data_IF_867178152251
#
_entry.id   IF_867178152251
#
_cell.length_a   1.000
_cell.length_b   1.000
_cell.length_c   1.000
_cell.angle_alpha   90.00
_cell.angle_beta   90.00
_cell.angle_gamma   90.00
#
_symmetry.space_group_name_H-M   'P 1'
#
loop_
_entity.id
_entity.type
_entity.pdbx_description
1 polymer ?
#
# COMPACT_ATOMS: atom_id res chain seq x y z
N UNK A 1 -24.48 -7.73 -12.04
CA UNK A 1 -25.39 -8.75 -12.52
C UNK A 1 -24.85 -8.43 -10.40
N UNK A 2 -26.75 -8.92 -9.86
CA UNK A 2 -26.70 -9.33 -8.45
C UNK A 2 -28.35 -9.17 -7.97
N UNK A 3 -28.33 -10.55 -6.73
CA UNK A 3 -29.82 -10.42 -6.27
C UNK A 3 -30.39 -8.89 -5.35
N UNK A 4 -31.24 -8.76 -5.98
CA UNK A 4 -31.78 -8.35 -4.63
C UNK A 4 -32.82 -8.57 -3.63
N UNK A 5 -33.77 -7.64 -2.71
CA UNK A 5 -34.13 -8.45 -1.41
C UNK A 5 -35.59 -9.71 -1.87
N UNK A 6 -36.21 -9.41 -2.90
CA UNK A 6 -37.19 -10.27 -3.44
C UNK A 6 -36.43 -11.07 -4.43
N UNK A 7 -35.43 -11.69 -4.60
CA UNK A 7 -34.80 -12.61 -5.23
C UNK A 7 -34.87 -12.05 -6.78
N UNK A 8 -34.74 -11.06 -7.19
CA UNK A 8 -34.51 -10.54 -8.66
C UNK A 8 -33.53 -10.25 -9.34
N UNK A 9 -33.23 -10.50 -10.24
CA UNK A 9 -31.79 -10.13 -10.51
C UNK A 9 -31.61 -9.04 -11.25
N UNK A 10 -31.02 -8.17 -10.49
CA UNK A 10 -30.82 -7.02 -11.23
C UNK A 10 -29.80 -6.71 -12.34
N UNK A 11 -29.79 -6.24 -13.36
CA UNK A 11 -28.65 -5.86 -14.22
C UNK A 11 -28.54 -4.19 -14.20
N UNK A 12 -27.08 -3.38 -13.83
CA UNK A 12 -26.82 -2.53 -13.93
C UNK A 12 -25.66 -2.05 -14.58
N UNK A 13 -24.59 -1.17 -15.14
CA UNK A 13 -23.95 -0.55 -15.51
C UNK A 13 -23.67 -0.26 -15.22
N UNK A 14 -23.64 0.32 -13.54
CA UNK A 14 -22.59 0.63 -12.60
C UNK A 14 -21.51 0.21 -12.27
N UNK A 15 -20.23 0.99 -11.87
CA UNK A 15 -19.32 0.37 -11.38
C UNK A 15 -19.65 0.15 -10.03
N UNK A 16 -19.18 -1.33 -9.22
CA UNK A 16 -19.06 -1.21 -7.87
C UNK A 16 -17.75 -0.63 -7.13
N UNK A 17 -17.62 -0.18 -6.20
CA UNK A 17 -16.49 0.61 -5.73
C UNK A 17 -15.56 -1.12 -5.40
N UNK A 18 -16.24 -2.27 -5.13
CA UNK A 18 -15.62 -3.34 -4.87
C UNK A 18 -16.62 -4.53 -5.15
N UNK A 19 -16.06 -5.83 -5.86
CA UNK A 19 -17.09 -6.91 -6.69
C UNK A 19 -16.45 -8.32 -4.77
N UNK A 20 -17.37 -8.96 -5.17
CA UNK A 20 -16.95 -10.25 -4.38
C UNK A 20 -15.67 -11.06 -4.40
N UNK A 21 -15.37 -10.95 -3.37
CA UNK A 21 -13.69 -11.55 -3.34
C UNK A 21 -12.63 -10.32 -3.13
N UNK A 22 -12.90 -8.82 -3.25
CA UNK A 22 -12.74 -7.85 -2.91
C UNK A 22 -12.44 -7.19 -1.69
N UNK A 23 -11.45 -6.54 -1.22
CA UNK A 23 -11.07 -5.56 0.13
C UNK A 23 -11.65 -4.12 -0.59
N UNK A 24 -12.66 -3.42 -0.30
CA UNK A 24 -12.84 -1.81 -0.45
C UNK A 24 -12.89 -0.92 1.15
N UNK A 25 -12.30 0.39 1.13
CA UNK A 25 -12.42 1.18 2.05
C UNK A 25 -14.05 2.06 1.64
N UNK A 26 -14.70 1.81 2.72
CA UNK A 26 -16.13 2.26 2.20
C UNK A 26 -16.63 3.14 3.40
N UNK A 27 -18.11 4.00 2.56
CA UNK A 27 -18.08 4.83 3.64
C UNK A 27 -19.55 4.20 4.61
N UNK A 28 -19.70 4.47 5.53
CA UNK A 28 -21.12 4.13 6.57
C UNK A 28 -22.54 5.37 5.81
N UNK A 29 -23.57 4.98 5.51
CA UNK A 29 -24.51 5.90 5.34
C UNK A 29 -25.68 6.00 6.13
N UNK A 30 -26.12 4.10 6.76
CA UNK A 30 -27.30 4.32 7.45
C UNK A 30 -26.73 2.71 8.71
N UNK A 31 -26.76 3.04 9.85
CA UNK A 31 -27.09 2.32 10.96
C UNK A 31 -28.52 1.71 11.06
N UNK A 32 -29.10 0.77 10.79
CA UNK A 32 -30.46 -0.42 11.69
C UNK A 32 -30.50 -1.29 12.68
N UNK A 33 -31.41 -1.96 12.41
CA UNK A 33 -31.39 -3.01 13.33
C UNK A 33 -30.66 -4.36 12.92
N UNK A 34 -30.12 -4.22 11.67
CA UNK A 34 -29.80 -5.56 11.02
C UNK A 34 -28.15 -5.45 11.03
N UNK A 35 -27.82 -4.30 10.90
CA UNK A 35 -26.22 -3.87 10.78
C UNK A 35 -26.09 -2.35 9.93
N UNK A 36 -25.44 -2.49 9.64
CA UNK A 36 -24.73 -1.09 8.92
C UNK A 36 -24.72 -1.10 7.75
N UNK A 37 -25.22 -0.59 6.81
CA UNK A 37 -25.36 -0.12 5.50
C UNK A 37 -23.85 0.97 5.56
N UNK A 38 -23.34 0.51 3.78
CA UNK A 38 -22.13 1.36 3.69
C UNK A 38 -22.28 1.74 1.77
N UNK A 39 -21.95 2.54 1.30
CA UNK A 39 -21.80 3.44 -0.12
C UNK A 39 -20.75 2.40 -0.55
N UNK A 40 -21.12 1.28 -1.97
CA UNK A 40 -20.16 0.91 -2.42
C UNK A 40 -20.94 1.33 -3.89
N UNK A 41 -21.01 1.95 -4.00
CA UNK A 41 -21.47 2.32 -5.79
C UNK A 41 -22.63 2.30 -6.24
N UNK A 42 -23.48 1.45 -5.59
CA UNK A 42 -24.57 0.83 -6.66
C UNK A 42 -25.79 1.66 -5.73
N UNK A 43 -27.09 1.61 -6.46
CA UNK A 43 -28.12 1.88 -5.37
C UNK A 43 -29.17 1.24 -4.77
N UNK A 44 -28.47 0.10 -3.96
CA UNK A 44 -28.20 -0.54 -3.09
C UNK A 44 -27.26 -0.51 -2.50
N UNK A 45 -27.36 0.12 -1.01
CA UNK A 45 -25.99 0.12 -0.10
C UNK A 45 -25.70 -1.47 0.32
N UNK A 46 -24.33 -1.57 0.47
CA UNK A 46 -24.02 -3.01 0.84
C UNK A 46 -23.86 -2.91 3.21
N UNK A 47 -24.69 -4.09 2.78
CA UNK A 47 -25.11 -4.65 4.38
C UNK A 47 -23.48 -5.06 4.88
N UNK A 48 -23.49 -4.56 6.34
CA UNK A 48 -22.66 -5.26 7.14
C UNK A 48 -23.16 -5.48 8.91
N UNK A 49 -23.64 -6.75 8.87
CA UNK A 49 -24.45 -7.07 9.63
C UNK A 49 -23.32 -6.99 11.22
N UNK A 50 -24.25 -6.29 12.36
CA UNK A 50 -23.66 -6.67 13.90
C UNK A 50 -22.56 -7.55 13.76
N UNK A 51 -22.80 -8.96 13.79
CA UNK A 51 -22.08 -10.19 13.80
C UNK A 51 -20.48 -10.44 12.49
N UNK A 52 -20.69 -9.16 11.73
CA UNK A 52 -19.56 -9.19 10.49
C UNK A 52 -18.94 -8.09 10.74
N UNK A 53 -19.21 -6.97 11.89
CA UNK A 53 -18.32 -5.45 12.42
C UNK A 53 -17.36 -6.40 13.38
N UNK A 54 -15.92 -5.78 13.31
CA UNK A 54 -15.35 -6.15 14.15
C UNK A 54 -15.27 -5.28 15.69
N UNK A 55 -16.16 -3.94 15.52
CA UNK A 55 -16.53 -2.99 15.89
C UNK A 55 -17.48 -2.00 15.66
N UNK A 56 -18.59 -1.27 16.66
CA UNK A 56 -19.29 -0.96 15.98
C UNK A 56 -19.17 0.32 15.27
N UNK A 57 -19.83 0.28 14.27
CA UNK A 57 -19.54 1.41 12.65
C UNK A 57 -20.37 2.67 13.06
N UNK A 58 -19.77 3.61 12.80
CA UNK A 58 -20.72 4.79 12.86
C UNK A 58 -20.64 5.52 11.47
N UNK A 59 -21.47 6.34 11.54
CA UNK A 59 -22.24 6.74 10.39
C UNK A 59 -20.90 7.92 9.90
N UNK A 60 -21.33 8.22 8.67
CA UNK A 60 -20.07 9.11 7.32
C UNK A 60 -18.94 8.65 7.99
N UNK A 61 -18.68 7.73 8.56
CA UNK A 61 -17.42 7.33 8.76
C UNK A 61 -16.79 6.29 7.48
N UNK A 62 -15.41 6.05 7.33
CA UNK A 62 -14.86 4.88 6.36
C UNK A 62 -15.04 3.79 7.45
N UNK A 63 -14.76 2.84 6.88
CA UNK A 63 -14.42 1.31 7.14
C UNK A 63 -13.58 0.36 5.79
N UNK A 64 -12.47 -0.38 6.24
CA UNK A 64 -12.02 -1.42 5.44
C UNK A 64 -12.88 -2.92 5.66
N UNK A 65 -13.49 -3.09 4.88
CA UNK A 65 -14.00 -4.59 4.42
C UNK A 65 -13.88 -5.60 3.10
N UNK A 66 -14.08 -6.44 3.81
CA UNK A 66 -14.44 -7.76 2.47
C UNK A 66 -15.52 -8.07 2.01
N UNK A 67 -15.87 -7.71 0.96
CA UNK A 67 -17.26 -8.56 0.35
C UNK A 67 -17.05 -10.19 0.24
N UNK A 68 -18.04 -10.49 0.12
CA UNK A 68 -18.45 -12.00 -0.05
C UNK A 68 -20.08 -11.85 -0.22
N UNK A 69 -20.41 -13.32 -0.71
CA UNK A 69 -21.30 -14.00 -0.67
C UNK A 69 -21.62 -15.12 0.36
N UNK A 70 -22.77 -14.02 1.53
CA UNK A 70 -23.09 -15.08 2.15
C UNK A 70 -24.02 -16.00 2.30
N UNK A 71 -23.26 -17.63 2.25
CA UNK A 71 -23.87 -18.41 2.03
C UNK A 71 -25.38 -19.42 3.18
N UNK A 72 -25.28 -18.48 4.07
CA UNK A 72 -26.53 -18.64 4.48
C UNK A 72 -27.84 -18.21 3.89
N UNK A 73 -27.90 -16.95 3.06
CA UNK A 73 -28.87 -16.24 2.65
C UNK A 73 -28.42 -16.12 1.06
N UNK A 74 -27.28 -16.32 0.22
CA UNK A 74 -27.18 -15.79 -0.72
C UNK A 74 -26.63 -14.46 -0.69
N UNK A 75 -26.54 -13.61 -0.01
CA UNK A 75 -26.63 -11.98 -0.17
C UNK A 75 -25.05 -11.85 -0.17
N UNK A 76 -24.88 -10.50 -0.96
CA UNK A 76 -23.51 -9.83 -1.09
C UNK A 76 -23.74 -9.42 0.19
N UNK A 77 -22.50 -9.48 1.20
CA UNK A 77 -22.70 -8.87 2.28
C UNK A 77 -20.65 -8.30 2.47
N UNK A 78 -21.15 -7.20 3.30
CA UNK A 78 -19.51 -6.44 4.14
C UNK A 78 -19.03 -7.46 5.10
N UNK A 79 -17.47 -7.49 5.68
CA UNK A 79 -17.04 -8.07 7.00
C UNK A 79 -15.91 -6.85 6.89
N UNK A 80 -15.79 -6.46 8.39
CA UNK A 80 -14.52 -5.59 8.80
C UNK A 80 -14.09 -6.46 9.56
N UNK A 81 -14.38 -7.72 9.67
CA UNK A 81 -13.13 -9.03 10.32
C UNK A 81 -12.55 -9.54 9.26
N UNK A 82 -11.65 -8.53 8.74
CA UNK A 82 -10.91 -8.82 7.71
C UNK A 82 -9.90 -10.04 7.61
N UNK A 83 -9.34 -9.69 8.83
CA UNK A 83 -8.20 -10.72 9.06
C UNK A 83 -8.53 -12.61 8.33
N UNK A 84 -9.77 -12.72 8.60
CA UNK A 84 -10.03 -14.41 8.41
C UNK A 84 -10.28 -14.54 6.66
N UNK A 85 -10.01 -13.30 5.95
CA UNK A 85 -10.21 -13.90 4.77
C UNK A 85 -8.62 -13.14 3.87
N UNK A 86 -7.75 -13.24 4.42
CA UNK A 86 -6.40 -12.92 4.44
C UNK A 86 -5.07 -13.62 4.67
N UNK A 87 -4.58 -14.35 3.87
CA UNK A 87 -3.26 -15.02 4.17
C UNK A 87 -2.11 -14.43 4.80
N UNK A 88 -1.78 -14.91 5.65
CA UNK A 88 -0.40 -14.44 6.23
C UNK A 88 0.79 -15.35 5.70
N UNK A 89 0.70 -15.76 4.97
CA UNK A 89 1.67 -16.95 4.54
C UNK A 89 1.65 -16.78 3.22
N UNK A 90 2.89 -16.35 2.24
CA UNK A 90 2.96 -16.44 0.82
C UNK A 90 3.34 -17.85 0.52
N UNK A 91 3.26 -19.10 0.82
CA UNK A 91 4.35 -20.03 0.33
C UNK A 91 4.36 -20.22 -1.11
N UNK A 92 5.06 -19.89 -2.20
CA UNK A 92 5.53 -19.94 -3.68
C UNK A 92 4.18 -19.09 -4.06
N UNK A 93 3.38 -17.87 -3.52
CA UNK A 93 2.58 -17.02 -4.51
C UNK A 93 3.28 -15.98 -5.18
N UNK A 94 4.33 -15.29 -4.48
CA UNK A 94 4.70 -14.50 -5.14
C UNK A 94 6.21 -14.36 -5.23
N UNK A 95 6.80 -13.66 -5.94
CA UNK A 95 8.61 -13.41 -6.03
C UNK A 95 8.74 -12.06 -6.36
N UNK A 96 9.97 -12.18 -5.81
CA UNK A 96 10.99 -10.25 -5.73
C UNK A 96 10.78 -9.84 -6.92
N UNK A 97 10.57 -8.55 -6.58
CA UNK A 97 9.98 -7.64 -7.65
C UNK A 97 9.01 -7.57 -8.51
N UNK A 98 8.08 -8.51 -8.36
CA UNK A 98 6.64 -8.34 -8.82
C UNK A 98 6.03 -7.53 -8.36
N UNK A 99 5.19 -6.53 -9.33
CA UNK A 99 4.45 -5.53 -9.09
C UNK A 99 2.74 -6.36 -8.34
N UNK A 100 2.57 -5.21 -7.70
CA UNK A 100 1.01 -5.97 -7.18
C UNK A 100 -0.17 -4.74 -6.92
N UNK A 101 -1.30 -4.94 -6.47
CA UNK A 101 -2.01 -3.95 -6.63
C UNK A 101 -1.88 -4.21 -4.48
N UNK A 102 -1.73 -2.86 -4.20
CA UNK A 102 -2.14 -3.04 -2.53
C UNK A 102 -3.10 -1.77 -1.92
N UNK A 103 -3.46 -1.87 -0.35
CA UNK A 103 -4.62 -0.98 -0.04
C UNK A 103 -4.20 -0.73 1.51
N UNK A 104 -3.58 0.13 1.80
CA UNK A 104 -3.01 0.38 3.12
C UNK A 104 -4.44 0.25 3.76
N UNK A 105 -4.12 -1.03 5.10
CA UNK A 105 -4.98 -1.20 6.02
C UNK A 105 -4.75 -0.88 7.59
N UNK A 106 -3.37 -0.66 8.00
CA UNK A 106 -3.12 -0.41 9.45
C UNK A 106 -2.16 0.36 9.29
N UNK A 107 -1.59 0.89 10.60
CA UNK A 107 0.03 1.60 10.87
C UNK A 107 0.09 0.59 11.95
N UNK A 108 1.49 0.33 11.95
CA UNK A 108 2.19 -0.81 13.38
C UNK A 108 3.52 0.39 13.49
N UNK A 109 4.37 -0.40 14.26
CA UNK A 109 5.75 0.35 15.14
C UNK A 109 6.93 -0.12 13.72
N UNK A 110 6.62 -1.12 13.00
CA UNK A 110 7.51 -0.96 12.32
C UNK A 110 7.42 0.08 10.67
N UNK A 111 5.77 -0.24 10.72
CA UNK A 111 5.42 0.58 9.03
C UNK A 111 3.69 0.44 8.85
N UNK A 112 3.47 0.33 7.82
CA UNK A 112 2.38 -0.04 7.42
C UNK A 112 2.20 -1.69 6.81
N UNK A 113 0.97 -2.00 7.65
CA UNK A 113 0.56 -3.19 6.63
C UNK A 113 -0.40 -2.65 5.49
N UNK A 114 -0.10 -3.26 4.19
CA UNK A 114 -1.05 -3.41 3.61
C UNK A 114 -1.61 -4.81 2.55
N UNK A 115 -2.75 -4.81 2.28
CA UNK A 115 -4.08 -6.00 1.37
C UNK A 115 -2.78 -6.00 0.11
N UNK A 116 -2.47 -7.22 0.03
CA UNK A 116 -1.61 -7.58 -1.52
C UNK A 116 -2.74 -8.27 -2.06
N UNK A 117 -3.27 -7.85 -3.50
CA UNK A 117 -4.34 -8.33 -4.45
C UNK A 117 -5.19 -8.58 -4.16
N UNK A 118 -5.95 -8.50 -3.08
CA UNK A 118 -7.19 -8.61 -2.13
C UNK A 118 -7.25 -10.16 -1.14
N UNK A 119 -6.03 -10.20 -1.10
CA UNK A 119 -5.52 -11.93 -0.77
C UNK A 119 -4.30 -12.12 0.70
N UNK A 120 -3.55 -11.11 0.35
CA UNK A 120 -2.31 -11.98 1.71
C UNK A 120 -2.29 -10.16 2.46
N UNK A 121 -1.11 -10.30 3.50
CA UNK A 121 -0.61 -9.54 4.37
C UNK A 121 0.83 -8.97 3.81
N UNK A 122 0.88 -7.84 3.24
CA UNK A 122 2.63 -7.32 3.44
C UNK A 122 2.74 -6.28 4.51
N UNK A 123 4.25 -6.12 4.67
CA UNK A 123 4.61 -4.82 5.23
C UNK A 123 5.21 -3.76 4.32
N UNK A 124 4.93 -2.41 4.66
CA UNK A 124 5.56 -1.60 4.32
C UNK A 124 6.62 -1.29 5.26
N UNK A 125 8.03 -0.72 4.86
CA UNK A 125 8.93 -0.59 6.40
C UNK A 125 9.26 1.12 6.61
N UNK A 126 8.78 1.65 7.59
CA UNK A 126 8.52 3.32 7.76
C UNK A 126 9.64 4.07 7.03
N UNK A 127 10.55 3.58 7.35
CA UNK A 127 12.00 4.17 6.62
C UNK A 127 12.04 3.51 5.47
N UNK A 128 11.20 3.18 4.68
CA UNK A 128 11.26 3.37 3.04
C UNK A 128 10.38 3.90 2.42
N UNK A 129 9.16 4.32 3.64
CA UNK A 129 8.02 4.89 2.81
C UNK A 129 8.79 6.17 2.89
N UNK A 130 8.65 7.52 1.86
CA UNK A 130 9.42 8.22 2.07
C UNK A 130 7.72 9.77 1.68
N UNK A 131 6.60 9.02 1.35
CA UNK A 131 5.30 9.83 1.64
C UNK A 131 4.23 9.69 2.71
N UNK A 132 3.35 10.60 2.75
CA UNK A 132 2.04 10.34 3.06
C UNK A 132 1.33 9.32 2.61
N UNK A 133 1.09 7.93 3.86
CA UNK A 133 0.04 7.17 3.08
C UNK A 133 -0.97 7.25 4.31
N UNK A 134 -2.65 6.87 3.61
CA UNK A 134 -3.77 7.18 4.79
C UNK A 134 -4.34 5.52 4.26
N UNK A 135 -5.31 5.62 5.12
CA UNK A 135 -6.12 3.86 5.34
C UNK A 135 -6.82 4.05 4.00
N UNK A 136 -7.05 2.78 3.71
CA UNK A 136 -7.83 2.51 2.39
C UNK A 136 -7.27 3.14 1.17
N UNK A 137 -6.14 3.77 1.21
CA UNK A 137 -5.05 4.24 0.10
C UNK A 137 -5.12 2.92 -0.79
N UNK A 138 -5.58 2.84 -2.04
CA UNK A 138 -4.99 1.88 -3.10
C UNK A 138 -3.87 2.36 -3.43
N UNK A 139 -2.67 1.48 -3.89
CA UNK A 139 -1.49 2.15 -4.28
C UNK A 139 -1.05 0.66 -5.32
N UNK A 140 -0.55 0.66 -6.06
CA UNK A 140 0.63 -0.26 -6.85
C UNK A 140 2.31 -0.29 -5.97
N UNK A 141 2.53 -1.37 -5.95
CA UNK A 141 4.03 -1.63 -5.12
C UNK A 141 4.45 -2.79 -5.19
N UNK A 142 5.24 -3.15 -4.77
CA UNK A 142 6.44 -4.33 -5.72
C UNK A 142 6.17 -5.69 -4.30
N UNK A 143 6.70 -6.49 -4.59
CA UNK A 143 6.80 -7.52 -3.14
C UNK A 143 9.05 -7.40 -3.86
N UNK A 144 8.94 -6.82 -2.20
CA UNK A 144 10.84 -6.54 -1.84
C UNK A 144 11.65 -7.91 -2.00
N UNK A 145 10.68 -9.07 -0.37
CA UNK A 145 11.05 -10.34 -0.28
C UNK A 145 10.19 -11.02 0.08
N UNK A 146 9.81 -11.96 -0.23
CA UNK A 146 9.59 -13.04 0.94
C UNK A 146 10.08 -13.82 1.81
N UNK A 147 9.97 -13.82 3.04
CA UNK A 147 10.42 -14.29 4.02
C UNK A 147 10.52 -15.63 4.04
N UNK A 148 11.66 -16.37 4.93
CA UNK A 148 11.34 -17.76 5.30
C UNK A 148 10.09 -18.10 6.41
N UNK A 149 9.31 -17.30 6.97
CA UNK A 149 8.03 -17.19 8.12
C UNK A 149 7.24 -17.23 6.90
N UNK A 150 7.05 -16.83 5.45
CA UNK A 150 5.86 -16.42 4.52
C UNK A 150 5.44 -15.18 4.70
N UNK A 151 6.21 -14.50 5.32
CA UNK A 151 5.97 -13.09 5.32
C UNK A 151 6.49 -11.96 4.31
N UNK A 152 5.51 -10.92 4.13
CA UNK A 152 6.04 -10.51 2.56
C UNK A 152 6.47 -8.73 2.91
N UNK A 153 7.75 -8.41 2.77
CA UNK A 153 8.14 -7.18 2.62
C UNK A 153 7.66 -6.56 1.34
N UNK A 154 7.34 -5.16 1.23
CA UNK A 154 6.80 -5.01 0.95
C UNK A 154 7.66 -3.20 -0.10
N UNK A 155 7.76 -2.57 -1.07
CA UNK A 155 8.49 -1.20 -1.75
C UNK A 155 7.16 -1.04 -2.48
N UNK A 156 6.97 0.53 -2.41
CA UNK A 156 5.98 1.92 -3.17
C UNK A 156 6.80 1.77 -4.46
N UNK A 157 8.30 1.80 -4.69
CA UNK A 157 8.67 1.56 -5.88
C UNK A 157 9.98 0.60 -6.44
N UNK A 158 10.40 0.22 -7.38
CA UNK A 158 11.18 -1.02 -7.68
C UNK A 158 12.74 -0.13 -7.21
N UNK A 159 13.57 -1.52 -6.80
CA UNK A 159 15.07 -0.50 -5.93
C UNK A 159 15.78 -0.01 -7.24
N UNK A 160 15.59 -0.53 -8.68
CA UNK A 160 16.16 0.26 -10.09
C UNK A 160 15.68 1.63 -10.17
N UNK A 161 14.48 2.09 -10.13
CA UNK A 161 13.88 3.24 -10.40
C UNK A 161 14.36 4.20 -9.14
N UNK A 162 13.96 3.77 -8.22
CA UNK A 162 14.87 4.39 -7.20
C UNK A 162 16.23 4.71 -7.26
N UNK A 163 17.21 4.06 -7.76
CA UNK A 163 18.35 4.33 -7.62
C UNK A 163 18.76 5.13 -9.06
N UNK A 164 17.70 4.78 -9.94
CA UNK A 164 17.94 5.84 -11.20
C UNK A 164 17.75 7.22 -10.62
N UNK A 165 16.13 7.32 -10.11
CA UNK A 165 16.09 9.06 -9.82
C UNK A 165 17.09 9.54 -8.52
N UNK A 166 17.49 8.47 -7.69
CA UNK A 166 18.77 8.98 -6.79
C UNK A 166 19.70 9.62 -7.39
N UNK A 167 20.28 8.56 -8.43
CA UNK A 167 21.81 9.38 -9.38
C UNK A 167 21.16 10.09 -10.28
N UNK A 168 20.15 10.40 -11.10
CA UNK A 168 19.69 11.66 -11.57
C UNK A 168 19.98 12.97 -10.44
N UNK A 169 19.52 13.01 -9.27
CA UNK A 169 19.40 13.64 -8.56
C UNK A 169 20.88 14.27 -8.32
N UNK A 170 21.72 13.25 -7.67
CA UNK A 170 23.52 13.77 -7.71
C UNK A 170 23.73 14.29 -8.57
N UNK A 171 23.55 13.86 -10.04
CA UNK A 171 24.19 14.01 -11.02
C UNK A 171 23.80 15.58 -11.54
N UNK A 172 22.31 15.86 -11.54
CA UNK A 172 21.62 17.44 -11.64
C UNK A 172 22.38 18.20 -10.64
N UNK A 173 22.40 17.52 -9.28
CA UNK A 173 22.85 18.63 -8.01
C UNK A 173 24.33 19.22 -8.49
N UNK A 174 25.09 18.35 -9.24
CA UNK A 174 26.81 18.59 -9.68
C UNK A 174 26.27 19.16 -10.53
N UNK A 175 25.60 18.93 -11.58
CA UNK A 175 25.58 20.31 -12.95
C UNK A 175 25.34 21.36 -12.95
N UNK A 176 24.51 21.83 -11.42
CA UNK A 176 23.54 23.17 -10.96
C UNK A 176 24.60 23.26 -10.31
N UNK A 177 25.84 22.90 -9.69
CA UNK A 177 27.09 23.71 -8.71
C UNK A 177 28.05 23.45 -9.20
N UNK A 178 28.64 23.54 -10.64
CA UNK A 178 29.95 23.57 -11.55
C UNK A 178 30.65 22.40 -11.31
N UNK A 179 30.09 21.21 -10.70
CA UNK A 179 30.70 19.70 -10.71
C UNK A 179 31.20 19.59 -9.20
N UNK A 180 30.17 20.71 -8.23
CA UNK A 180 31.19 19.92 -6.87
C UNK A 180 30.02 20.12 -6.20
N UNK A 181 29.82 19.33 -5.05
CA UNK A 181 28.75 19.17 -3.71
C UNK A 181 29.33 18.91 -2.30
N UNK A 182 29.29 20.01 -1.75
CA UNK A 182 30.07 19.76 -0.22
C UNK A 182 29.63 18.01 0.58
N UNK A 183 29.65 17.25 0.05
CA UNK A 183 28.90 16.33 0.97
C UNK A 183 29.50 14.76 0.56
N UNK A 184 30.35 14.18 0.88
CA UNK A 184 31.06 12.73 1.59
C UNK A 184 30.34 11.60 2.11
N UNK A 185 30.79 10.43 1.87
CA UNK A 185 29.78 9.09 3.08
C UNK A 185 30.34 10.05 4.85
N UNK A 186 30.97 10.80 4.98
CA UNK A 186 30.65 11.05 6.55
C UNK A 186 29.65 11.67 6.63
N UNK A 187 29.21 12.55 5.75
CA UNK A 187 28.39 13.56 6.16
C UNK A 187 26.79 13.50 6.69
N UNK A 188 26.74 14.69 7.71
CA UNK A 188 25.59 14.38 8.62
C UNK A 188 24.11 14.06 7.40
N UNK A 189 23.61 12.67 8.06
CA UNK A 189 22.00 12.79 7.41
C UNK A 189 21.08 13.83 7.30
N UNK A 190 21.33 14.88 8.18
CA UNK A 190 19.86 15.80 7.38
C UNK A 190 20.32 16.62 6.47
N UNK A 191 22.08 16.61 6.23
CA UNK A 191 22.36 17.54 5.64
C UNK A 191 22.33 16.71 3.77
N UNK A 192 22.74 15.44 3.75
CA UNK A 192 22.30 14.48 2.90
C UNK A 192 20.76 14.70 2.67
N UNK A 193 20.06 14.46 3.34
CA UNK A 193 18.22 14.85 3.04
C UNK A 193 18.04 16.10 2.74
N UNK A 194 18.55 17.03 3.17
CA UNK A 194 18.65 18.33 2.74
C UNK A 194 19.06 18.69 1.00
N UNK A 195 19.67 18.17 0.75
CA UNK A 195 20.49 18.61 -0.16
C UNK A 195 19.96 17.85 -1.77
N UNK A 196 19.69 16.19 -1.33
CA UNK A 196 19.75 14.99 -2.31
C UNK A 196 17.99 14.43 -1.97
N UNK A 197 17.19 14.62 -1.10
CA UNK A 197 16.53 14.37 -0.99
C UNK A 197 16.22 12.71 -0.73
N UNK A 198 17.48 12.20 -0.33
CA UNK A 198 17.63 10.57 -0.01
C UNK A 198 18.34 10.09 1.61
N UNK A 199 17.75 9.32 2.12
CA UNK A 199 19.08 8.77 3.02
C UNK A 199 20.34 8.27 2.72
N UNK A 200 21.51 8.70 4.07
CA UNK A 200 22.54 8.60 3.77
C UNK A 200 22.96 7.01 3.50
N UNK A 201 22.58 5.91 3.57
CA UNK A 201 22.71 4.84 3.00
C UNK A 201 21.90 4.44 1.48
N UNK A 202 21.10 5.27 0.91
CA UNK A 202 21.36 5.53 -0.25
C UNK A 202 21.80 6.38 -1.08
N UNK A 203 22.38 7.26 -0.16
CA UNK A 203 23.22 8.32 -0.89
C UNK A 203 24.94 7.21 -1.23
N UNK A 204 25.25 6.78 0.07
CA UNK A 204 26.47 6.02 -0.34
C UNK A 204 26.76 5.40 -1.23
N UNK A 205 25.32 4.22 -1.30
CA UNK A 205 25.02 3.53 -2.65
C UNK A 205 25.41 4.63 -4.30
N UNK A 206 24.46 4.92 -4.09
CA UNK A 206 24.49 6.43 -5.73
C UNK A 206 26.11 6.55 -5.63
N UNK A 207 26.73 7.25 -4.51
CA UNK A 207 28.22 7.97 -5.01
C UNK A 207 29.34 6.92 -4.86
N UNK A 208 29.14 5.50 -4.63
CA UNK A 208 29.84 4.45 -4.97
C UNK A 208 29.74 3.77 -6.51
N UNK A 209 28.56 3.76 -6.48
CA UNK A 209 28.21 3.53 -8.19
C UNK A 209 28.65 4.62 -9.18
N UNK A 210 28.08 5.93 -8.91
CA UNK A 210 28.88 6.84 -9.78
C UNK A 210 30.63 6.79 -9.68
N UNK A 211 30.95 6.62 -8.28
CA UNK A 211 32.51 6.22 -8.24
C UNK A 211 33.29 5.25 -9.28
N UNK A 212 32.47 3.92 -9.23
CA UNK A 212 33.09 3.10 -9.97
C UNK A 212 33.13 3.38 -11.46
N UNK A 213 31.90 3.94 -12.07
CA UNK A 213 31.95 4.66 -13.47
C UNK A 213 32.82 5.86 -13.49
N UNK A 214 33.62 6.00 -13.05
CA UNK A 214 34.31 6.95 -13.33
C UNK A 214 33.37 8.72 -13.77
N UNK A 215 32.38 8.59 -13.29
CA UNK A 215 31.52 9.60 -13.41
C UNK A 215 31.99 10.62 -12.46
N UNK A 216 32.04 10.73 -10.86
CA UNK A 216 32.71 11.37 -10.00
C UNK A 216 33.98 11.10 -9.46
N UNK A 217 34.37 12.42 -8.79
CA UNK A 217 35.71 11.93 -8.06
C UNK A 217 35.34 12.29 -6.39
N UNK A 218 35.92 11.75 -5.56
CA UNK A 218 35.48 12.03 -3.79
C UNK A 218 36.55 12.65 -3.70
N UNK A 219 36.44 13.79 -3.02
CA UNK A 219 37.54 14.85 -2.37
C UNK A 219 37.25 14.47 -0.90
N UNK A 220 38.27 15.30 -0.03
CA UNK A 220 38.27 15.31 1.19
C UNK A 220 37.16 16.40 1.49
N UNK A 221 36.82 17.03 0.78
CA UNK A 221 35.93 18.48 1.18
C UNK A 221 34.77 18.11 0.33
N UNK A 222 34.67 17.50 -0.53
CA UNK A 222 33.17 17.17 -1.20
C UNK A 222 33.09 15.75 -2.24
#
# INVERSE_FOLDING_TARGET
LYQDSETRLIVTTQKPKAQVGEFAYLKVVANTDYGTFMDWGLDKDLLAPFGEQHRPMEIDRFYLVFVYLNNADGRITASSKIERFLDDQAEHSFIPGQQVDLIIANSTDLGFKAIINHSHWGLLYKDEVNERLSFGQSRSGFIKFVRPDGKIDLVLKQEQETRDQHTSRVVDYLKAHDGFAAAHDKTDPAKIQALFGMSKKSFKKVVGGLYKQRIIKIQADG
#
